data_IF_500138528257
#
_entry.id   IF_500138528257
#
_cell.length_a   1.000
_cell.length_b   1.000
_cell.length_c   1.000
_cell.angle_alpha   90.00
_cell.angle_beta   90.00
_cell.angle_gamma   90.00
#
_symmetry.space_group_name_H-M   'P 1'
#
loop_
_entity.id
_entity.type
_entity.pdbx_description
1 polymer ?
#
# COMPACT_ATOMS: atom_id res chain seq x y z
N UNK A 1 7.30 20.30 0.91
CA UNK A 1 6.60 21.97 1.23
C UNK A 1 7.94 22.56 0.91
N UNK A 2 8.21 23.74 0.05
CA UNK A 2 9.02 24.26 -0.14
C UNK A 2 9.19 25.10 1.38
N UNK A 3 10.13 25.37 2.17
CA UNK A 3 10.38 26.48 3.21
C UNK A 3 10.46 27.61 2.88
N UNK A 4 9.70 28.54 2.68
CA UNK A 4 9.48 30.06 2.46
C UNK A 4 10.17 30.51 3.93
N UNK A 5 11.72 30.56 4.01
CA UNK A 5 12.40 30.44 5.01
C UNK A 5 11.63 32.18 5.40
N UNK A 6 10.92 32.75 6.73
CA UNK A 6 10.86 34.19 6.65
C UNK A 6 12.55 34.50 6.81
N UNK A 7 12.70 36.01 5.98
CA UNK A 7 13.54 36.48 5.57
C UNK A 7 14.97 36.55 6.88
N UNK A 8 14.79 36.92 8.03
CA UNK A 8 15.24 36.58 8.89
C UNK A 8 15.81 35.37 9.25
N UNK A 9 15.39 34.72 9.25
CA UNK A 9 15.46 32.74 9.19
C UNK A 9 16.49 33.30 8.26
N UNK A 10 16.82 33.50 6.45
CA UNK A 10 17.51 33.06 6.02
C UNK A 10 18.96 34.36 6.34
N UNK A 11 18.74 35.16 6.90
CA UNK A 11 19.94 35.75 7.78
C UNK A 11 20.41 35.11 8.63
N UNK A 12 20.15 34.29 9.49
CA UNK A 12 20.29 33.49 10.68
C UNK A 12 21.04 32.38 9.54
N UNK A 13 20.82 31.63 8.66
CA UNK A 13 21.55 30.72 8.08
C UNK A 13 22.64 31.05 7.59
N UNK A 14 22.50 32.31 7.01
CA UNK A 14 23.41 32.92 6.66
C UNK A 14 25.25 33.12 7.15
N UNK A 15 24.66 33.23 8.51
CA UNK A 15 25.73 33.55 9.63
C UNK A 15 26.39 32.56 10.08
N UNK A 16 25.10 31.26 10.22
CA UNK A 16 25.76 30.16 10.69
C UNK A 16 24.80 28.80 9.79
N UNK A 17 25.76 28.18 8.76
CA UNK A 17 25.69 27.65 7.71
C UNK A 17 24.98 25.99 8.15
N UNK A 18 24.95 25.77 9.31
CA UNK A 18 24.57 24.51 9.97
C UNK A 18 23.25 24.18 10.69
N UNK A 19 22.45 26.23 10.79
CA UNK A 19 21.18 26.00 10.72
C UNK A 19 20.05 25.45 9.64
N UNK A 20 21.13 25.85 7.99
CA UNK A 20 19.99 25.31 7.23
C UNK A 20 19.91 23.51 7.48
N UNK A 21 20.91 23.09 7.40
CA UNK A 21 20.31 21.40 8.10
C UNK A 21 19.42 20.80 8.76
N UNK A 22 19.44 21.93 9.63
CA UNK A 22 18.21 21.57 11.07
C UNK A 22 17.34 22.22 10.54
N UNK A 23 17.29 23.25 9.73
CA UNK A 23 15.53 23.47 9.58
C UNK A 23 15.17 22.35 8.56
N UNK A 24 16.12 21.98 7.19
CA UNK A 24 15.36 21.01 6.46
C UNK A 24 15.14 19.83 7.27
N UNK A 25 16.03 19.18 8.22
CA UNK A 25 15.64 17.44 9.06
C UNK A 25 14.42 18.08 10.11
N UNK A 26 13.94 19.24 10.20
CA UNK A 26 13.00 19.82 11.36
C UNK A 26 12.99 19.04 12.32
N UNK A 27 14.18 19.02 13.05
CA UNK A 27 14.46 18.63 14.01
C UNK A 27 14.24 18.70 15.41
N UNK A 28 13.53 20.04 15.31
CA UNK A 28 12.49 20.80 16.35
C UNK A 28 11.44 21.96 16.12
N UNK A 29 10.24 21.34 16.46
CA UNK A 29 9.30 22.56 16.55
C UNK A 29 9.11 23.81 16.95
N UNK A 30 9.45 24.88 16.61
CA UNK A 30 9.83 26.01 16.69
C UNK A 30 10.76 26.99 16.61
N UNK A 31 12.15 26.11 15.99
CA UNK A 31 13.29 26.63 15.49
C UNK A 31 13.30 27.89 14.44
N UNK A 32 12.25 27.81 13.97
CA UNK A 32 12.21 29.36 12.88
C UNK A 32 11.84 30.48 13.60
N UNK A 33 10.49 30.27 14.73
CA UNK A 33 10.35 30.87 15.81
C UNK A 33 11.36 31.15 16.08
N UNK A 34 12.22 30.91 17.47
CA UNK A 34 13.55 31.22 18.25
C UNK A 34 14.66 32.13 17.18
N UNK A 35 14.74 31.31 15.90
CA UNK A 35 15.27 31.70 15.44
C UNK A 35 15.23 33.41 14.64
N UNK A 36 14.03 33.96 14.39
CA UNK A 36 13.27 35.01 14.52
C UNK A 36 13.24 36.01 15.46
N UNK A 37 12.79 35.60 16.96
CA UNK A 37 13.36 36.33 18.27
C UNK A 37 14.45 36.58 18.13
N UNK A 38 15.47 35.95 18.34
CA UNK A 38 16.82 35.70 18.53
C UNK A 38 17.51 36.92 17.70
N UNK A 39 17.16 37.03 16.15
CA UNK A 39 17.58 37.91 15.45
C UNK A 39 17.01 39.02 15.56
N UNK A 40 15.51 39.05 15.99
CA UNK A 40 14.83 40.17 16.27
C UNK A 40 15.38 41.08 17.36
N UNK A 41 15.41 39.84 18.58
CA UNK A 41 16.13 40.83 20.14
C UNK A 41 16.90 41.15 19.77
N UNK A 42 18.30 40.66 19.09
CA UNK A 42 19.77 41.29 18.86
C UNK A 42 19.83 42.46 17.84
N UNK A 43 19.06 42.26 16.84
CA UNK A 43 18.85 43.62 16.06
C UNK A 43 17.82 44.91 16.01
N UNK A 44 16.86 44.07 17.03
CA UNK A 44 15.51 45.47 17.14
C UNK A 44 15.09 45.58 16.04
N UNK A 45 15.23 44.54 15.10
CA UNK A 45 14.05 45.19 13.79
C UNK A 45 13.80 43.64 13.39
N UNK A 46 12.35 44.37 12.14
CA UNK A 46 12.44 43.16 11.48
C UNK A 46 12.40 43.20 10.03
N UNK A 47 12.98 44.59 9.84
CA UNK A 47 13.47 44.83 7.87
C UNK A 47 14.80 43.98 8.36
N UNK A 48 15.02 43.52 6.88
CA UNK A 48 15.92 42.32 6.70
C UNK A 48 17.25 43.43 6.09
N UNK A 49 16.62 44.95 5.32
CA UNK A 49 17.73 45.68 5.01
C UNK A 49 18.44 46.15 6.31
N UNK A 50 17.52 47.01 7.08
CA UNK A 50 17.94 47.51 8.35
C UNK A 50 18.96 46.23 8.97
N UNK A 51 18.28 45.23 9.26
CA UNK A 51 19.16 44.50 9.70
C UNK A 51 20.82 44.11 8.83
N UNK A 52 20.66 43.85 7.92
CA UNK A 52 22.54 43.35 6.82
C UNK A 52 22.58 45.23 7.49
N UNK A 53 22.23 46.44 6.80
CA UNK A 53 23.35 47.70 7.53
C UNK A 53 23.41 47.33 8.92
N UNK A 54 23.05 47.17 10.09
CA UNK A 54 23.34 46.85 11.80
C UNK A 54 24.34 45.72 11.57
N UNK A 55 24.79 44.75 11.06
CA UNK A 55 25.32 43.61 11.16
C UNK A 55 26.93 43.91 10.41
N UNK A 56 26.58 45.06 9.81
CA UNK A 56 28.09 45.60 9.49
C UNK A 56 29.23 46.06 10.67
N UNK A 57 28.13 45.83 12.00
CA UNK A 57 29.31 46.30 12.97
C UNK A 57 29.29 44.84 13.45
N UNK A 58 30.59 45.04 13.70
CA UNK A 58 31.97 43.78 14.10
C UNK A 58 30.97 43.10 15.36
N UNK A 59 30.91 43.96 16.76
CA UNK A 59 30.08 43.60 17.96
C UNK A 59 28.85 42.86 17.54
N UNK A 60 28.31 43.67 17.15
CA UNK A 60 26.33 43.29 16.69
C UNK A 60 26.43 41.80 16.03
N UNK A 61 27.56 41.55 14.50
CA UNK A 61 27.66 40.62 14.04
C UNK A 61 28.39 39.17 15.15
N UNK A 62 28.85 39.68 16.21
CA UNK A 62 29.67 38.04 16.96
C UNK A 62 28.61 38.04 18.16
N UNK A 63 27.92 39.03 18.32
CA UNK A 63 26.97 38.56 19.75
C UNK A 63 25.78 38.10 18.42
N UNK A 64 25.36 38.04 17.48
CA UNK A 64 24.17 37.23 16.88
C UNK A 64 25.04 35.68 16.54
N UNK A 65 26.00 35.94 15.83
CA UNK A 65 27.02 34.62 16.16
C UNK A 65 26.84 33.83 16.66
N UNK A 66 27.09 34.14 18.04
CA UNK A 66 27.15 33.36 19.46
C UNK A 66 25.39 33.12 19.84
N UNK A 67 24.67 33.83 19.47
CA UNK A 67 23.14 33.41 20.55
C UNK A 67 22.94 32.23 18.98
N UNK A 68 22.96 32.47 18.28
CA UNK A 68 22.53 31.32 16.85
C UNK A 68 23.68 29.90 17.33
N UNK A 69 24.84 30.13 17.15
CA UNK A 69 25.16 28.88 17.71
C UNK A 69 25.04 28.41 19.13
N UNK A 70 24.22 28.42 19.97
CA UNK A 70 24.08 28.20 21.33
C UNK A 70 22.71 27.07 20.70
N UNK A 71 22.18 27.96 19.60
CA UNK A 71 20.59 27.05 19.34
C UNK A 71 20.80 25.96 18.71
N UNK A 72 22.27 26.44 17.94
CA UNK A 72 22.71 24.77 17.03
C UNK A 72 23.35 23.71 17.95
N UNK A 73 23.49 24.32 19.12
CA UNK A 73 24.11 23.22 19.82
C UNK A 73 22.83 22.49 20.54
N UNK A 74 21.92 22.88 21.48
CA UNK A 74 20.64 22.62 21.78
C UNK A 74 20.04 22.02 20.66
N UNK A 75 20.26 22.27 19.43
CA UNK A 75 19.46 21.49 18.83
C UNK A 75 20.25 20.17 18.26
N UNK A 76 21.39 20.21 17.95
CA UNK A 76 21.92 18.88 18.30
C UNK A 76 22.24 18.03 18.91
N UNK A 77 22.16 18.48 20.46
CA UNK A 77 21.54 17.45 21.68
C UNK A 77 20.17 16.63 21.44
N UNK A 78 19.25 17.21 21.39
CA UNK A 78 17.44 17.21 20.71
C UNK A 78 17.97 16.01 19.64
N UNK A 79 18.51 16.24 18.57
CA UNK A 79 18.77 15.53 17.67
C UNK A 79 19.17 14.01 18.09
N UNK A 80 20.34 13.88 18.50
CA UNK A 80 21.08 13.07 18.75
C UNK A 80 20.24 12.04 20.10
N UNK A 81 19.23 12.87 21.02
CA UNK A 81 18.73 12.27 21.89
C UNK A 81 17.36 11.38 21.40
N UNK A 82 16.74 11.79 20.36
CA UNK A 82 15.78 11.64 19.56
C UNK A 82 16.51 10.47 18.50
N UNK A 83 17.77 10.24 17.72
CA UNK A 83 18.04 9.22 17.38
C UNK A 83 18.72 7.91 17.95
N UNK A 84 18.92 8.38 19.48
CA UNK A 84 19.07 7.26 20.33
C UNK A 84 17.78 6.65 20.86
N UNK A 85 17.18 6.91 20.94
CA UNK A 85 15.69 6.80 20.71
C UNK A 85 15.05 6.21 19.99
N UNK A 86 15.16 6.19 19.03
CA UNK A 86 14.63 5.33 17.89
C UNK A 86 15.40 4.31 17.63
N UNK A 87 16.58 4.39 17.86
CA UNK A 87 17.58 2.60 17.80
C UNK A 87 17.15 2.08 19.07
N UNK A 88 16.71 2.67 20.38
CA UNK A 88 16.40 1.95 21.08
C UNK A 88 15.24 1.18 21.26
N UNK A 89 14.17 1.86 20.21
CA UNK A 89 12.71 1.45 19.58
C UNK A 89 13.19 0.12 18.68
N UNK A 90 13.83 0.40 17.72
CA UNK A 90 14.41 -0.61 16.68
C UNK A 90 14.94 -1.83 17.63
N UNK A 91 15.79 -1.89 18.64
CA UNK A 91 16.34 -2.98 19.14
C UNK A 91 15.03 -3.30 19.80
N UNK A 92 14.21 -3.07 20.67
CA UNK A 92 13.02 -3.69 21.43
C UNK A 92 12.42 -4.31 20.55
N UNK A 93 11.95 -3.83 19.31
CA UNK A 93 11.10 -4.37 17.97
C UNK A 93 11.93 -6.02 18.00
N UNK A 94 13.34 -5.82 17.28
CA UNK A 94 14.41 -6.56 17.30
C UNK A 94 13.96 -7.71 18.14
N UNK A 95 14.35 -7.34 19.74
CA UNK A 95 14.24 -8.14 20.83
C UNK A 95 13.08 -8.79 20.86
N UNK A 96 11.96 -8.51 20.66
CA UNK A 96 10.71 -8.98 20.34
C UNK A 96 10.01 -10.30 19.39
N UNK A 97 10.56 -9.65 18.72
CA UNK A 97 10.95 -10.36 17.28
C UNK A 97 11.62 -12.06 17.55
N UNK A 98 12.85 -11.65 17.95
CA UNK A 98 13.48 -13.06 18.53
C UNK A 98 12.93 -13.46 19.66
N UNK A 99 12.51 -12.95 20.50
CA UNK A 99 12.00 -13.44 21.66
C UNK A 99 10.29 -14.34 21.05
N UNK A 100 9.50 -13.93 20.40
CA UNK A 100 8.60 -14.28 19.76
C UNK A 100 8.98 -15.82 18.66
N UNK A 101 9.72 -15.86 17.78
CA UNK A 101 10.55 -16.97 16.95
C UNK A 101 10.98 -18.04 18.09
N UNK A 102 11.36 -17.56 19.18
CA UNK A 102 12.33 -18.64 20.17
C UNK A 102 11.01 -19.14 21.05
N UNK A 103 9.90 -18.49 21.44
CA UNK A 103 8.81 -18.99 21.83
C UNK A 103 7.84 -20.01 20.61
N UNK A 104 7.95 -19.73 19.62
CA UNK A 104 7.30 -20.72 18.53
C UNK A 104 8.08 -21.65 18.42
N UNK A 105 9.02 -21.67 18.73
CA UNK A 105 9.78 -23.04 18.32
C UNK A 105 10.30 -23.67 19.58
N UNK A 106 10.19 -23.38 20.97
CA UNK A 106 9.53 -23.79 21.89
C UNK A 106 8.26 -24.94 21.88
N UNK A 107 7.21 -23.62 21.62
CA UNK A 107 6.07 -24.52 21.18
C UNK A 107 5.79 -25.42 20.97
N UNK A 108 6.87 -25.61 19.48
CA UNK A 108 6.82 -26.42 18.54
C UNK A 108 7.74 -27.94 19.04
N UNK A 109 8.41 -27.81 19.93
CA UNK A 109 9.29 -28.71 20.50
C UNK A 109 8.19 -29.30 21.97
N UNK A 110 7.40 -28.63 22.53
CA UNK A 110 6.54 -28.96 23.13
C UNK A 110 5.16 -29.51 22.67
N UNK A 111 4.88 -29.24 21.49
CA UNK A 111 3.91 -29.77 20.65
C UNK A 111 4.52 -31.31 20.28
N UNK A 112 5.51 -31.32 19.85
CA UNK A 112 6.32 -32.50 19.52
C UNK A 112 6.54 -33.83 20.59
N UNK A 113 6.68 -33.21 21.93
CA UNK A 113 7.29 -33.61 23.24
C UNK A 113 5.57 -34.30 24.52
N UNK A 114 4.41 -33.26 23.73
CA UNK A 114 3.18 -33.59 23.63
C UNK A 114 2.77 -34.76 22.78
N UNK A 115 2.87 -35.63 22.28
CA UNK A 115 2.95 -36.49 21.70
C UNK A 115 1.53 -36.81 21.22
N UNK A 116 1.28 -35.54 19.80
CA UNK A 116 -0.12 -35.56 19.85
C UNK A 116 -1.09 -36.98 18.51
N UNK A 117 -1.84 -37.79 19.10
CA UNK A 117 -2.26 -38.64 18.22
C UNK A 117 -2.90 -38.31 16.83
N UNK A 118 -3.11 -37.28 16.65
CA UNK A 118 -3.39 -37.05 15.50
C UNK A 118 -2.22 -36.59 14.41
N UNK A 119 -0.97 -36.40 15.15
CA UNK A 119 0.21 -36.94 13.75
C UNK A 119 0.31 -37.86 13.41
N UNK A 120 0.16 -39.40 13.78
CA UNK A 120 0.15 -40.35 13.53
C UNK A 120 -0.92 -40.87 12.50
N UNK A 121 -2.13 -39.70 12.21
CA UNK A 121 -3.01 -40.54 11.01
C UNK A 121 -2.48 -41.11 9.97
N UNK A 122 -1.61 -40.43 9.37
CA UNK A 122 -1.00 -40.58 7.98
C UNK A 122 0.26 -41.41 8.38
N UNK A 123 1.23 -41.51 8.74
CA UNK A 123 1.68 -42.90 9.68
C UNK A 123 0.72 -44.56 9.53
N UNK A 124 -0.34 -43.92 10.88
CA UNK A 124 -1.05 -45.21 10.69
C UNK A 124 -1.99 -45.97 9.28
N UNK A 125 -2.12 -45.03 8.39
CA UNK A 125 -3.00 -45.48 7.27
C UNK A 125 -2.09 -45.69 6.47
N UNK A 126 -0.78 -45.26 6.10
CA UNK A 126 0.16 -45.51 5.45
C UNK A 126 0.66 -47.06 5.63
N UNK A 127 0.55 -47.50 7.26
CA UNK A 127 0.85 -49.13 7.57
C UNK A 127 0.09 -50.32 7.37
N UNK A 128 -1.57 -49.34 7.47
CA UNK A 128 -2.46 -50.20 7.34
C UNK A 128 -2.19 -50.72 5.97
N UNK A 129 -1.99 -49.78 4.88
CA UNK A 129 -1.83 -50.11 3.56
C UNK A 129 -0.87 -50.72 3.04
N UNK A 130 0.37 -50.84 3.51
CA UNK A 130 1.29 -51.93 3.66
C UNK A 130 1.26 -53.02 4.17
N UNK A 131 0.49 -53.08 5.68
CA UNK A 131 0.39 -54.82 5.95
C UNK A 131 -1.09 -54.93 4.96
N UNK A 132 -1.86 -54.29 4.79
CA UNK A 132 -3.17 -55.37 3.93
C UNK A 132 -2.30 -55.53 2.76
N UNK A 133 -1.53 -54.75 1.76
CA UNK A 133 -0.73 -55.18 0.62
C UNK A 133 -0.14 -56.59 0.60
N UNK A 134 0.94 -56.47 1.79
CA UNK A 134 1.65 -57.73 2.10
C UNK A 134 0.66 -58.65 2.61
N UNK A 135 -0.09 -58.61 3.44
CA UNK A 135 -1.34 -59.62 3.94
C UNK A 135 -2.29 -60.07 3.10
N UNK A 136 -2.47 -59.51 1.84
CA UNK A 136 -3.44 -59.73 0.55
C UNK A 136 -2.51 -60.74 0.17
N UNK A 137 -1.46 -60.14 -0.60
CA UNK A 137 -0.26 -60.50 -1.39
C UNK A 137 -0.62 -62.22 -0.96
N UNK A 138 0.40 -62.55 0.40
CA UNK A 138 0.75 -64.19 1.02
C UNK A 138 -0.48 -64.88 1.28
N UNK A 139 -2.10 -63.66 0.91
CA UNK A 139 -3.10 -64.57 1.18
C UNK A 139 -3.12 -65.37 0.11
N UNK A 140 -3.38 -64.69 -1.21
CA UNK A 140 -3.17 -65.38 -2.21
C UNK A 140 -2.18 -66.10 -2.86
N UNK A 141 -0.95 -65.90 -2.53
CA UNK A 141 0.03 -66.53 -3.15
C UNK A 141 -0.48 -68.06 -1.95
N UNK A 142 -0.92 -68.12 -0.66
CA UNK A 142 -1.21 -69.60 -0.28
C UNK A 142 -2.43 -70.17 -0.70
N UNK A 143 -3.42 -69.33 -0.80
CA UNK A 143 -4.58 -69.55 -2.05
C UNK A 143 -4.43 -70.24 -3.57
N UNK A 144 -3.18 -70.05 -3.94
CA UNK A 144 -2.32 -70.38 -5.02
C UNK A 144 -1.73 -71.94 -5.00
N UNK A 145 -2.02 -72.32 -3.45
CA UNK A 145 -0.42 -73.51 -3.20
C UNK A 145 -1.73 -74.80 -3.08
N UNK A 146 -2.78 -74.68 -3.64
CA UNK A 146 -4.37 -75.95 -3.47
C UNK A 146 -4.02 -76.62 -5.18
N UNK A 147 -3.75 -77.89 -5.09
CA UNK A 147 -3.09 -78.97 -6.02
C UNK A 147 -4.30 -78.45 -7.61
N UNK A 148 -3.26 -78.85 -8.60
CA UNK A 148 -3.47 -78.55 -9.72
C UNK A 148 -4.59 -79.68 -10.75
N UNK A 149 -5.55 -79.26 -10.06
CA UNK A 149 -6.69 -79.79 -11.23
C UNK A 149 -7.45 -78.24 -11.75
N UNK A 150 -7.15 -78.13 -12.76
CA UNK A 150 -8.42 -76.97 -13.46
C UNK A 150 -7.59 -75.72 -13.26
N UNK A 151 -6.20 -75.07 -13.97
CA UNK A 151 -5.88 -73.69 -13.67
C UNK A 151 -7.14 -72.47 -14.00
N UNK A 152 -7.43 -72.39 -13.06
CA UNK A 152 -8.92 -71.17 -12.83
C UNK A 152 -8.09 -70.41 -13.32
N UNK A 153 -8.05 -69.93 -14.76
CA UNK A 153 -7.77 -68.84 -15.33
C UNK A 153 -8.66 -67.42 -14.80
N UNK A 154 -9.73 -67.71 -14.12
CA UNK A 154 -10.51 -66.79 -13.34
C UNK A 154 -9.35 -66.20 -12.09
N UNK A 155 -9.26 -67.17 -11.29
CA UNK A 155 -8.25 -67.02 -10.23
C UNK A 155 -7.59 -65.95 -10.43
N UNK A 156 -6.16 -66.16 -11.52
CA UNK A 156 -5.52 -65.55 -12.30
C UNK A 156 -5.79 -64.22 -12.44
N UNK A 157 -6.67 -63.73 -13.25
CA UNK A 157 -6.95 -62.89 -13.36
C UNK A 157 -7.86 -61.92 -12.34
N UNK A 158 -8.62 -62.41 -11.12
CA UNK A 158 -8.58 -61.82 -10.00
C UNK A 158 -7.63 -61.43 -9.21
N UNK A 159 -6.29 -62.22 -9.23
CA UNK A 159 -4.98 -61.79 -8.90
C UNK A 159 -4.64 -60.64 -9.62
N UNK A 160 -4.39 -60.63 -10.65
CA UNK A 160 -4.18 -59.92 -11.93
C UNK A 160 -4.50 -58.31 -11.38
N UNK A 161 -6.10 -58.05 -11.22
CA UNK A 161 -6.75 -56.91 -10.83
C UNK A 161 -6.56 -57.07 -9.63
N UNK A 162 -6.67 -57.64 -8.63
CA UNK A 162 -6.18 -57.15 -7.54
C UNK A 162 -4.65 -56.82 -7.36
N UNK A 163 -3.66 -57.26 -8.15
CA UNK A 163 -2.04 -56.62 -7.85
C UNK A 163 -2.19 -55.65 -9.10
N UNK A 164 -3.28 -55.21 -9.85
CA UNK A 164 -3.09 -53.98 -10.37
C UNK A 164 -3.44 -52.56 -9.54
N UNK A 165 -4.72 -53.51 -9.02
CA UNK A 165 -5.59 -52.31 -7.76
C UNK A 165 -4.63 -51.97 -6.42
N UNK A 166 -4.11 -52.66 -5.98
CA UNK A 166 -3.05 -52.44 -4.64
C UNK A 166 -1.73 -51.79 -5.33
N UNK A 167 -0.81 -52.06 -6.24
CA UNK A 167 -0.06 -51.19 -6.87
C UNK A 167 -0.13 -49.67 -6.86
N UNK A 168 -1.49 -49.32 -8.13
CA UNK A 168 -1.76 -48.22 -7.65
C UNK A 168 -2.02 -47.73 -6.58
N UNK A 169 -2.73 -48.26 -5.49
CA UNK A 169 -3.04 -47.71 -4.14
C UNK A 169 -1.72 -47.31 -3.39
N UNK A 170 -0.48 -48.43 -3.48
CA UNK A 170 0.93 -47.89 -2.65
C UNK A 170 1.50 -46.77 -3.66
N UNK A 171 0.88 -46.73 -4.96
CA UNK A 171 1.92 -45.21 -5.60
C UNK A 171 1.35 -43.75 -4.73
N UNK A 172 -0.17 -43.98 -4.51
CA UNK A 172 -0.79 -43.10 -3.90
C UNK A 172 -0.60 -42.59 -2.43
N UNK A 173 -0.17 -43.39 -1.90
CA UNK A 173 0.62 -43.70 -0.82
C UNK A 173 2.18 -42.79 -1.02
N UNK A 174 2.65 -42.98 -1.74
CA UNK A 174 4.02 -42.98 -2.22
C UNK A 174 4.48 -41.56 -2.75
N UNK A 175 3.02 -41.13 -2.97
CA UNK A 175 3.27 -39.70 -3.54
C UNK A 175 2.71 -39.21 -2.64
N UNK A 176 1.88 -39.09 -1.75
CA UNK A 176 1.48 -38.67 -0.55
C UNK A 176 2.80 -38.20 0.29
N UNK A 177 3.59 -38.83 0.54
CA UNK A 177 5.21 -39.04 0.97
C UNK A 177 5.92 -37.91 1.10
N UNK A 178 6.04 -38.65 -0.76
CA UNK A 178 6.97 -37.52 -1.72
C UNK A 178 6.58 -36.00 -2.08
N UNK A 179 5.37 -35.84 -2.13
CA UNK A 179 4.32 -34.92 -2.13
C UNK A 179 4.25 -34.02 -0.72
N UNK A 180 4.29 -34.36 0.26
CA UNK A 180 4.24 -34.23 1.18
C UNK A 180 5.49 -33.22 1.64
N UNK A 181 6.71 -33.82 1.19
CA UNK A 181 8.13 -32.81 1.55
C UNK A 181 8.69 -32.08 0.78
N UNK A 182 8.04 -32.48 -0.52
CA UNK A 182 8.58 -31.47 -1.39
C UNK A 182 7.68 -30.28 -1.34
N UNK A 183 6.11 -30.53 -0.91
CA UNK A 183 5.22 -28.84 -0.57
C UNK A 183 5.43 -28.13 0.52
N UNK A 184 6.14 -28.50 1.30
CA UNK A 184 6.35 -27.84 2.35
C UNK A 184 7.11 -26.61 2.03
N UNK A 185 8.46 -27.34 1.48
CA UNK A 185 9.52 -26.35 1.16
C UNK A 185 9.13 -25.49 0.46
N UNK A 186 8.09 -25.84 -0.80
CA UNK A 186 7.47 -25.12 -1.19
C UNK A 186 6.85 -23.97 -1.30
N UNK A 187 5.65 -24.48 -0.42
CA UNK A 187 5.17 -23.40 0.68
C UNK A 187 5.90 -22.43 1.34
N UNK A 188 6.72 -22.50 2.05
CA UNK A 188 7.60 -21.84 2.54
C UNK A 188 8.23 -20.86 1.75
N UNK A 189 9.30 -21.59 0.42
CA UNK A 189 9.31 -20.34 -0.64
C UNK A 189 8.52 -19.61 -1.14
N UNK A 190 7.56 -20.05 -1.63
CA UNK A 190 6.15 -19.08 -1.87
C UNK A 190 5.51 -18.11 -1.01
N UNK A 191 5.65 -18.52 0.41
CA UNK A 191 4.88 -17.56 1.15
C UNK A 191 6.24 -16.68 1.50
N UNK A 192 7.63 -16.93 1.76
CA UNK A 192 8.33 -15.62 1.65
C UNK A 192 8.93 -15.29 0.78
N UNK A 193 8.52 -15.73 -0.76
CA UNK A 193 8.91 -14.60 -1.90
C UNK A 193 7.51 -14.07 -1.81
N UNK A 194 6.14 -14.14 -1.63
CA UNK A 194 5.03 -13.66 -1.72
C UNK A 194 5.09 -12.37 -0.96
N UNK A 195 5.44 -12.79 0.31
CA UNK A 195 6.01 -11.81 1.72
C UNK A 195 6.90 -10.63 1.30
N UNK A 196 8.11 -10.84 0.36
CA UNK A 196 9.37 -10.01 -0.27
C UNK A 196 8.48 -9.46 -1.34
N UNK A 197 7.89 -10.03 -2.47
CA UNK A 197 6.96 -9.29 -3.27
C UNK A 197 6.27 -8.17 -2.34
N UNK A 198 5.45 -8.89 -2.11
CA UNK A 198 4.01 -7.27 -0.76
C UNK A 198 5.15 -6.39 -0.45
N UNK A 199 6.99 -6.76 0.52
CA UNK A 199 7.25 -5.44 0.88
C UNK A 199 7.96 -4.70 -0.08
N UNK A 200 8.33 -5.24 -1.08
CA UNK A 200 9.03 -4.65 -2.29
C UNK A 200 7.86 -3.84 -3.33
N UNK A 201 6.66 -3.77 -3.18
CA UNK A 201 5.36 -3.35 -3.74
C UNK A 201 5.17 -2.31 -3.09
N UNK A 202 5.11 -2.29 -1.47
CA UNK A 202 4.91 -1.68 -0.64
C UNK A 202 6.20 -0.27 -0.18
N UNK A 203 7.56 -0.76 -0.52
CA UNK A 203 8.47 0.18 -0.88
C UNK A 203 8.35 1.23 -2.01
N UNK A 204 7.88 0.25 -2.82
CA UNK A 204 7.95 1.30 -4.32
C UNK A 204 6.79 2.16 -4.26
N UNK A 205 5.39 1.78 -4.11
CA UNK A 205 4.34 2.59 -3.54
C UNK A 205 4.88 4.05 -2.81
N UNK A 206 6.05 4.02 -1.79
CA UNK A 206 5.97 4.98 -0.69
C UNK A 206 7.16 5.64 -1.22
N UNK A 207 8.25 5.15 -2.79
CA UNK A 207 8.93 6.01 -3.80
C UNK A 207 7.86 6.80 -4.10
N UNK A 208 6.94 6.50 -4.63
CA UNK A 208 6.34 6.84 -6.01
C UNK A 208 5.31 7.82 -5.36
N UNK A 209 4.44 7.58 -4.40
CA UNK A 209 4.14 8.72 -3.53
C UNK A 209 4.34 9.83 -2.89
N UNK A 210 6.06 9.83 -2.91
CA UNK A 210 7.28 11.26 -1.91
C UNK A 210 7.19 11.95 -3.31
N UNK A 211 7.53 11.26 -4.05
CA UNK A 211 8.06 11.63 -5.62
C UNK A 211 6.80 12.50 -6.22
N UNK A 212 5.63 11.91 -6.29
CA UNK A 212 4.49 12.66 -6.48
C UNK A 212 3.71 14.18 -6.02
N UNK A 213 3.78 13.90 -4.27
CA UNK A 213 3.79 14.90 -3.47
C UNK A 213 4.80 15.97 -3.55
N UNK A 214 6.02 15.86 -4.10
CA UNK A 214 7.20 16.57 -3.84
C UNK A 214 6.88 17.44 -5.58
N UNK A 215 6.36 16.82 -6.32
CA UNK A 215 6.05 17.61 -7.67
C UNK A 215 5.02 18.30 -7.75
N UNK A 216 3.79 18.05 -7.24
CA UNK A 216 2.45 18.66 -6.99
C UNK A 216 2.95 19.84 -5.80
N UNK A 217 3.69 19.35 -4.84
CA UNK A 217 4.25 20.69 -4.55
C UNK A 217 4.74 21.67 -5.08
N UNK A 218 6.11 21.54 -5.77
CA UNK A 218 6.54 21.94 -6.87
C UNK A 218 5.61 23.10 -7.36
N UNK A 219 4.54 22.51 -8.28
CA UNK A 219 3.47 23.31 -9.09
C UNK A 219 2.86 23.91 -8.37
N UNK A 220 2.43 23.70 -7.07
CA UNK A 220 1.66 24.52 -6.52
C UNK A 220 2.64 25.49 -6.36
N UNK A 221 3.18 25.60 -5.81
CA UNK A 221 4.16 26.56 -5.18
C UNK A 221 4.33 27.89 -7.06
N UNK A 222 5.03 26.96 -7.88
CA UNK A 222 5.29 27.72 -8.91
C UNK A 222 3.75 28.93 -9.71
N UNK A 223 2.72 28.06 -9.48
CA UNK A 223 1.29 28.75 -9.13
C UNK A 223 0.73 29.96 -8.66
N UNK A 224 1.38 29.82 -7.26
CA UNK A 224 0.81 30.82 -5.70
C UNK A 224 1.87 31.85 -6.32
N UNK A 225 3.12 31.35 -6.67
CA UNK A 225 4.16 32.58 -7.57
C UNK A 225 3.71 33.41 -8.62
N UNK A 226 2.99 32.98 -9.39
CA UNK A 226 2.40 33.43 -10.56
C UNK A 226 1.41 34.44 -10.44
N UNK A 227 0.72 33.97 -9.12
CA UNK A 227 -0.59 34.68 -8.59
C UNK A 227 -0.08 35.90 -7.66
N UNK A 228 0.96 35.76 -6.79
CA UNK A 228 1.91 36.94 -6.51
C UNK A 228 2.45 37.87 -6.96
N UNK A 229 2.83 37.50 -8.57
CA UNK A 229 3.65 38.11 -9.49
C UNK A 229 2.83 39.02 -10.10
N UNK A 230 1.49 38.84 -10.53
CA UNK A 230 0.97 39.58 -11.11
C UNK A 230 0.79 40.87 -10.49
N UNK A 231 1.13 42.08 -11.27
CA UNK A 231 1.12 42.82 -10.75
C UNK A 231 -0.30 43.47 -10.29
N UNK A 232 -0.54 44.32 -9.34
CA UNK A 232 -1.76 44.83 -8.81
C UNK A 232 -1.73 46.40 -9.53
N UNK A 233 -2.18 46.46 -10.81
CA UNK A 233 -2.37 48.02 -11.54
C UNK A 233 -3.55 48.58 -10.55
N UNK A 234 -2.56 50.18 -10.53
CA UNK A 234 -3.37 50.72 -9.73
C UNK A 234 -4.72 51.74 -10.09
N UNK A 235 -5.81 51.62 -9.39
CA UNK A 235 -6.81 51.87 -9.58
C UNK A 235 -7.35 53.15 -10.18
N UNK A 236 -7.95 53.17 -11.75
CA UNK A 236 -8.21 54.31 -12.49
C UNK A 236 -9.76 54.39 -12.48
N UNK A 237 -10.01 55.12 -11.49
CA UNK A 237 -11.78 55.17 -11.80
C UNK A 237 -12.77 56.03 -13.08
N UNK A 238 -13.47 55.46 -12.46
CA UNK A 238 -14.73 55.54 -13.60
C UNK A 238 -14.93 54.34 -14.59
N UNK A 239 -15.82 53.60 -14.19
CA UNK A 239 -16.42 52.85 -15.72
C UNK A 239 -17.43 51.99 -15.43
N UNK A 240 -18.78 52.03 -15.44
CA UNK A 240 -19.71 51.64 -15.13
C UNK A 240 -20.00 50.10 -14.81
N UNK A 241 -19.93 49.78 -13.64
CA UNK A 241 -19.79 48.11 -13.14
C UNK A 241 -21.15 47.19 -14.09
N UNK A 242 -21.24 46.02 -14.60
CA UNK A 242 -21.91 45.41 -15.21
C UNK A 242 -21.73 44.13 -13.42
N UNK A 243 -23.34 43.88 -13.95
CA UNK A 243 -23.46 43.11 -12.61
C UNK A 243 -22.78 41.58 -11.93
N UNK A 244 -22.36 41.65 -11.00
CA UNK A 244 -21.73 40.18 -10.85
C UNK A 244 -22.76 39.41 -10.83
N UNK A 245 -22.40 38.43 -11.96
CA UNK A 245 -22.95 36.98 -11.95
C UNK A 245 -22.10 36.26 -12.35
N UNK A 246 -21.18 36.24 -11.40
CA UNK A 246 -19.66 35.25 -11.33
C UNK A 246 -20.34 33.99 -10.80
N UNK A 247 -21.66 33.14 -11.97
CA UNK A 247 -21.32 31.79 -12.41
C UNK A 247 -20.89 31.36 -13.14
N UNK A 248 -19.60 31.18 -13.59
CA UNK A 248 -19.32 30.77 -15.27
C UNK A 248 -20.28 29.86 -15.81
N UNK A 249 -21.31 29.85 -16.98
CA UNK A 249 -22.05 29.30 -17.34
C UNK A 249 -21.66 28.19 -17.73
N UNK A 250 -22.17 27.03 -17.04
CA UNK A 250 -21.35 25.33 -17.90
C UNK A 250 -21.35 25.44 -19.17
N UNK A 251 -19.55 25.80 -18.92
CA UNK A 251 -19.84 25.42 -21.07
C UNK A 251 -20.21 24.15 -21.65
N UNK A 252 -21.13 23.92 -22.45
CA UNK A 252 -21.58 22.79 -22.79
C UNK A 252 -20.54 21.86 -23.42
N UNK A 253 -19.58 22.49 -23.74
CA UNK A 253 -18.24 21.94 -24.41
C UNK A 253 -17.64 21.13 -23.49
N UNK A 254 -17.25 21.84 -22.20
CA UNK A 254 -16.74 21.29 -21.13
C UNK A 254 -17.03 20.35 -20.47
N UNK A 255 -18.55 20.32 -20.48
CA UNK A 255 -19.29 19.17 -19.81
C UNK A 255 -19.12 18.00 -20.56
N UNK A 256 -19.09 18.22 -22.73
CA UNK A 256 -19.12 16.98 -22.84
C UNK A 256 -17.77 16.32 -23.35
N UNK A 257 -16.38 16.83 -22.48
CA UNK A 257 -15.35 16.61 -22.91
C UNK A 257 -14.99 15.84 -21.76
N UNK A 258 -15.58 15.63 -20.33
CA UNK A 258 -15.56 15.52 -18.94
C UNK A 258 -16.62 14.02 -19.21
N UNK A 259 -17.87 14.10 -20.12
CA UNK A 259 -18.83 13.00 -19.57
C UNK A 259 -17.85 11.64 -20.36
N UNK A 260 -16.90 12.33 -21.55
CA UNK A 260 -16.01 11.58 -22.73
C UNK A 260 -15.52 10.56 -22.21
N UNK A 261 -14.40 11.51 -21.40
CA UNK A 261 -13.73 10.57 -20.13
C UNK A 261 -14.08 9.93 -19.15
N UNK A 262 -15.19 10.26 -18.73
CA UNK A 262 -15.86 9.02 -18.07
C UNK A 262 -16.61 8.17 -18.49
N UNK A 263 -16.74 8.20 -19.36
CA UNK A 263 -17.57 7.41 -20.65
C UNK A 263 -16.51 6.19 -20.95
N UNK A 264 -15.30 6.71 -21.27
CA UNK A 264 -13.93 6.13 -21.80
C UNK A 264 -13.49 4.74 -20.73
N UNK A 265 -13.96 5.50 -19.25
CA UNK A 265 -13.20 4.15 -18.07
C UNK A 265 -14.58 3.52 -17.84
N UNK A 266 -15.74 3.81 -17.77
CA UNK A 266 -17.12 3.43 -17.09
C UNK A 266 -18.24 2.56 -18.00
N UNK A 267 -16.68 2.55 -19.60
CA UNK A 267 -17.76 1.45 -20.80
C UNK A 267 -17.82 0.09 -20.83
N UNK A 268 -17.36 -0.77 -19.52
CA UNK A 268 -17.51 -2.20 -19.12
C UNK A 268 -18.71 -2.22 -18.21
N UNK A 269 -19.61 -2.70 -19.03
CA UNK A 269 -20.69 -2.98 -17.76
C UNK A 269 -20.53 -4.09 -17.06
N UNK A 270 -20.91 -3.68 -15.43
CA UNK A 270 -20.54 -4.38 -14.41
C UNK A 270 -21.84 -5.33 -14.69
N UNK A 271 -21.33 -6.60 -14.07
CA UNK A 271 -22.14 -7.77 -14.08
C UNK A 271 -22.95 -7.71 -12.62
N UNK A 272 -24.32 -7.90 -12.99
CA UNK A 272 -24.92 -7.63 -11.25
C UNK A 272 -24.21 -8.43 -10.17
N UNK A 273 -24.12 -8.05 -9.06
CA UNK A 273 -23.81 -8.04 -7.82
C UNK A 273 -24.70 -7.64 -6.66
N UNK A 274 -25.46 -9.11 -6.60
CA UNK A 274 -26.84 -8.66 -5.67
C UNK A 274 -28.12 -9.33 -6.17
N UNK A 275 -28.87 -9.78 -5.40
CA UNK A 275 -30.35 -10.51 -5.47
C UNK A 275 -31.63 -9.24 -5.67
N UNK A 276 -30.93 -7.76 -5.76
CA UNK A 276 -31.63 -7.24 -5.90
C UNK A 276 -31.94 -6.19 -7.32
N UNK A 277 -31.10 -6.71 -7.97
CA UNK A 277 -30.56 -6.28 -9.47
C UNK A 277 -30.17 -4.72 -9.61
N UNK A 278 -30.06 -3.94 -8.59
CA UNK A 278 -29.46 -2.52 -8.41
C UNK A 278 -28.78 -1.87 -8.55
N UNK A 279 -27.62 -3.24 -9.34
CA UNK A 279 -25.98 -2.83 -9.31
C UNK A 279 -25.80 -2.85 -10.85
N UNK A 280 -26.66 -2.86 -11.73
CA UNK A 280 -26.05 -2.63 -12.93
C UNK A 280 -26.18 -1.20 -13.30
N UNK A 281 -24.65 -1.22 -13.77
CA UNK A 281 -24.62 0.18 -14.69
C UNK A 281 -24.20 -0.38 -16.05
N UNK A 282 -24.08 1.13 -16.54
CA UNK A 282 -23.83 1.00 -17.73
C UNK A 282 -23.38 2.50 -18.16
N UNK A 283 -21.85 2.89 -18.80
CA UNK A 283 -21.84 4.29 -18.68
C UNK A 283 -21.91 5.59 -17.08
N UNK A 284 -21.82 4.45 -16.18
CA UNK A 284 -21.93 5.68 -14.72
C UNK A 284 -23.08 5.36 -14.79
N UNK A 285 -24.51 5.10 -15.47
CA UNK A 285 -26.02 5.13 -15.50
C UNK A 285 -26.40 4.10 -14.78
N UNK A 286 -27.30 3.91 -13.77
CA UNK A 286 -27.70 2.98 -12.91
C UNK A 286 -29.18 2.98 -13.81
N UNK A 287 -29.29 1.19 -13.83
CA UNK A 287 -31.13 0.88 -14.32
C UNK A 287 -32.15 2.09 -13.88
N UNK A 288 -32.03 2.00 -12.58
CA UNK A 288 -33.43 3.01 -12.13
C UNK A 288 -33.14 4.64 -12.62
N UNK A 289 -31.91 5.24 -13.05
CA UNK A 289 -31.78 6.81 -13.67
C UNK A 289 -31.73 5.90 -15.12
N UNK A 290 -32.36 5.21 -15.56
CA UNK A 290 -32.44 4.83 -17.31
C UNK A 290 -34.13 4.30 -17.25
N UNK A 291 -34.45 4.05 -16.37
CA UNK A 291 -35.84 3.88 -15.78
C UNK A 291 -36.64 5.14 -16.02
N UNK A 292 -36.12 5.91 -14.24
CA UNK A 292 -36.79 7.52 -14.37
C UNK A 292 -37.01 7.87 -15.23
N UNK A 293 -35.75 8.05 -16.07
CA UNK A 293 -35.88 8.97 -17.62
C UNK A 293 -36.50 8.89 -18.95
N UNK A 294 -36.47 7.73 -18.89
CA UNK A 294 -37.63 7.03 -19.82
C UNK A 294 -38.85 6.99 -19.72
N UNK A 295 -39.29 7.03 -18.55
CA UNK A 295 -40.83 6.50 -17.57
C UNK A 295 -41.14 5.61 -18.13
N UNK A 296 -40.97 4.30 -17.85
CA UNK A 296 -40.82 2.89 -18.15
C UNK A 296 -40.05 2.02 -17.71
N UNK A 297 -40.47 0.85 -16.97
CA UNK A 297 -39.60 -0.13 -16.69
C UNK A 297 -38.55 -0.49 -17.94
N UNK A 298 -37.28 -0.59 -17.67
CA UNK A 298 -35.89 -1.02 -18.44
C UNK A 298 -35.84 -2.11 -18.13
N UNK A 299 -35.21 -3.14 -18.92
CA UNK A 299 -34.38 -4.41 -18.73
C UNK A 299 -33.15 -4.20 -18.54
N UNK A 300 -32.21 -5.09 -17.64
CA UNK A 300 -30.64 -4.73 -17.72
C UNK A 300 -30.06 -5.18 -19.43
N UNK A 301 -30.40 -5.43 -20.49
CA UNK A 301 -30.70 -5.67 -21.83
C UNK A 301 -30.82 -4.18 -22.80
N UNK A 302 -31.96 -3.65 -21.64
CA UNK A 302 -32.28 -2.26 -22.59
C UNK A 302 -31.09 -1.07 -21.92
N UNK A 303 -30.12 -1.92 -20.80
CA UNK A 303 -29.16 -0.77 -20.25
C UNK A 303 -27.86 -0.72 -21.21
N UNK A 304 -27.69 -2.27 -21.47
CA UNK A 304 -26.67 -2.34 -22.62
C UNK A 304 -26.65 -1.51 -23.87
N UNK A 305 -27.91 -1.39 -23.85
CA UNK A 305 -28.18 -0.79 -25.23
C UNK A 305 -28.59 1.09 -24.98
N UNK A 306 -27.92 1.30 -23.91
CA UNK A 306 -28.16 2.85 -23.74
C UNK A 306 -26.44 3.39 -24.24
N UNK A 307 -27.04 4.50 -25.57
CA UNK A 307 -26.02 5.45 -25.92
C UNK A 307 -25.31 6.28 -25.37
N UNK A 308 -24.14 7.15 -25.49
CA UNK A 308 -23.30 7.79 -24.84
C UNK A 308 -24.37 9.08 -25.35
N UNK A 309 -24.97 9.76 -26.02
CA UNK A 309 -25.47 10.89 -26.09
C UNK A 309 -26.85 10.70 -25.61
N UNK A 310 -27.12 9.82 -25.37
CA UNK A 310 -28.60 9.54 -24.52
C UNK A 310 -28.40 9.40 -22.52
N UNK A 311 -27.27 9.00 -22.05
CA UNK A 311 -26.21 8.91 -21.16
C UNK A 311 -25.94 10.43 -20.76
N UNK A 312 -25.49 11.59 -22.09
CA UNK A 312 -24.85 12.46 -21.29
C UNK A 312 -26.23 13.55 -21.18
N UNK A 313 -27.44 12.94 -21.74
CA UNK A 313 -28.41 13.73 -21.50
C UNK A 313 -29.06 13.39 -20.12
N UNK A 314 -29.31 11.96 -20.15
CA UNK A 314 -29.60 11.90 -18.05
C UNK A 314 -28.39 12.63 -17.68
N UNK A 315 -27.23 12.50 -17.72
CA UNK A 315 -26.27 13.32 -16.91
C UNK A 315 -26.75 14.86 -16.75
N UNK A 316 -26.82 15.45 -18.15
CA UNK A 316 -27.85 17.06 -17.51
C UNK A 316 -28.70 16.95 -16.66
N UNK A 317 -29.94 16.12 -16.69
CA UNK A 317 -30.51 16.51 -15.88
C UNK A 317 -30.72 16.06 -14.89
N UNK A 318 -29.82 15.67 -14.14
CA UNK A 318 -29.10 15.58 -12.97
C UNK A 318 -28.14 15.78 -12.10
#
# INVERSE_FOLDING_TARGET
>A
MPVILPPLVSLAVSLVPGLAKRLADRVLPGVEQKLTDTVQQVLGTDDVVVAEQKLQDPKVAAELRVRLAEIEVEADRVQAEADAKRRADELERFRAEIADMQQARSNMLDLVRAESPLAWGPVAVSLVVVVGFFGTLLYLIQLMRLPESQANTAVIQIVNIAVGALTAGFATVVSFWLGSSDGSRQKDRSAVQAQSAMAQVQAQSARVTREIVSEQTRQTAALLERVVAAPVAPAAATAEAPPITGVRPKDARQFGRCADLVFGQESAAVPLRGADGDGARHLGIPLKMLAAFRGVPVTPEGLQNLTRDEAREILRGN
#
